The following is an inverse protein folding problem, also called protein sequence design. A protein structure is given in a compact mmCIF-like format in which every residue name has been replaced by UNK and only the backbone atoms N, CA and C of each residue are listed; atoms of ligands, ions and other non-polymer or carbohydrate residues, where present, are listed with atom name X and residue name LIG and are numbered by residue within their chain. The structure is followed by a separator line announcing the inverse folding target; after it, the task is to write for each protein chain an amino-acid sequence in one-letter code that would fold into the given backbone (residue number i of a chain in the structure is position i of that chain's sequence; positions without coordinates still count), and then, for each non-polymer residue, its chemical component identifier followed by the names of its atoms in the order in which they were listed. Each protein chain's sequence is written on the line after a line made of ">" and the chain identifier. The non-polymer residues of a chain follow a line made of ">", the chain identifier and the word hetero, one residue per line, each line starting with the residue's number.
data_IF_999512066827
#
_entry.id   IF_999512066827
#
_cell.length_a   1.000
_cell.length_b   1.000
_cell.length_c   1.000
_cell.angle_alpha   90.00
_cell.angle_beta   90.00
_cell.angle_gamma   90.00
#
_symmetry.space_group_name_H-M   'P 1'
#
loop_
_entity.id
_entity.type
_entity.pdbx_description
1 polymer ?
#
# COMPACT_ATOMS: atom_id res chain seq x y z
N UNK A 1 -78.66 -11.94 10.22
CA UNK A 1 -77.62 -11.42 8.99
C UNK A 1 -76.45 -11.42 9.19
N UNK A 2 -75.62 -12.35 9.29
CA UNK A 2 -74.20 -12.15 9.93
C UNK A 2 -73.05 -12.01 8.98
N UNK A 3 -72.11 -10.58 9.35
CA UNK A 3 -71.38 -10.17 8.49
C UNK A 3 -70.12 -10.69 9.10
N UNK A 4 -69.43 -11.01 7.89
CA UNK A 4 -68.04 -12.08 8.40
C UNK A 4 -66.96 -10.97 7.81
N UNK A 5 -66.09 -10.52 8.81
CA UNK A 5 -64.94 -9.83 8.14
C UNK A 5 -63.43 -10.17 7.87
N UNK A 6 -62.98 -9.96 6.85
CA UNK A 6 -61.60 -10.70 6.45
C UNK A 6 -60.26 -10.42 7.15
N UNK A 7 -59.63 -11.14 7.42
CA UNK A 7 -58.65 -11.30 8.34
C UNK A 7 -56.86 -11.20 8.01
N UNK A 8 -56.31 -10.15 8.11
CA UNK A 8 -54.95 -10.43 8.11
C UNK A 8 -54.19 -9.41 7.13
N UNK A 9 -53.85 -8.92 6.36
CA UNK A 9 -52.68 -8.58 5.24
C UNK A 9 -52.01 -7.97 6.20
N UNK A 10 -51.03 -8.36 6.61
CA UNK A 10 -50.19 -7.83 8.25
C UNK A 10 -48.99 -8.39 8.31
N UNK A 11 -48.75 -9.61 7.69
CA UNK A 11 -47.08 -10.65 8.10
C UNK A 11 -46.57 -10.58 6.98
N UNK A 12 -46.52 -9.96 5.90
CA UNK A 12 -45.76 -10.13 4.42
C UNK A 12 -44.78 -8.91 4.63
N UNK A 13 -44.93 -8.04 5.66
CA UNK A 13 -43.96 -6.81 5.65
C UNK A 13 -42.65 -6.75 6.55
N UNK A 14 -43.05 -7.76 7.33
CA UNK A 14 -42.00 -7.82 8.50
C UNK A 14 -40.79 -8.08 7.88
N UNK A 15 -40.78 -9.55 6.99
CA UNK A 15 -39.58 -9.78 6.56
C UNK A 15 -38.55 -9.59 5.95
N UNK A 16 -39.59 -8.95 4.99
CA UNK A 16 -38.04 -7.66 3.97
C UNK A 16 -37.72 -6.82 4.86
N UNK A 17 -38.02 -6.26 5.72
CA UNK A 17 -37.20 -4.96 6.21
C UNK A 17 -35.85 -5.62 7.33
N UNK A 18 -36.23 -7.03 7.33
CA UNK A 18 -34.83 -8.12 8.30
C UNK A 18 -33.86 -8.12 7.35
N UNK A 19 -33.50 -8.66 6.07
CA UNK A 19 -32.75 -8.92 5.12
C UNK A 19 -32.12 -7.92 4.62
N UNK A 20 -33.16 -6.20 4.40
CA UNK A 20 -32.29 -5.62 3.80
C UNK A 20 -31.17 -4.83 4.83
N UNK A 21 -31.27 -4.78 6.48
CA UNK A 21 -30.72 -4.13 7.69
C UNK A 21 -29.20 -5.13 7.81
N UNK A 22 -29.03 -6.55 7.53
CA UNK A 22 -28.04 -7.31 7.42
C UNK A 22 -26.44 -7.24 6.55
N UNK A 23 -27.27 -6.30 5.01
CA UNK A 23 -26.38 -5.73 4.03
C UNK A 23 -25.44 -5.01 4.10
N UNK A 24 -25.95 -3.91 5.47
CA UNK A 24 -25.79 -2.51 5.25
C UNK A 24 -24.21 -2.28 6.60
N UNK A 25 -23.57 -3.43 6.94
CA UNK A 25 -22.88 -3.54 8.12
C UNK A 25 -21.39 -4.23 7.95
N UNK A 26 -20.98 -4.52 6.02
CA UNK A 26 -20.23 -4.91 6.32
C UNK A 26 -18.91 -3.54 5.95
N UNK A 27 -18.95 -2.52 6.82
CA UNK A 27 -17.63 -1.70 6.72
C UNK A 27 -16.75 -2.80 7.51
N UNK A 28 -15.90 -3.53 6.73
CA UNK A 28 -14.76 -3.79 7.11
C UNK A 28 -14.07 -3.39 7.72
N UNK A 29 -13.98 -2.89 8.86
CA UNK A 29 -12.58 -2.82 9.53
C UNK A 29 -11.61 -3.85 9.55
N UNK A 30 -10.54 -3.20 8.02
CA UNK A 30 -9.60 -4.16 7.52
C UNK A 30 -8.77 -3.50 8.95
N UNK A 31 -7.77 -4.51 9.04
CA UNK A 31 -6.99 -4.20 10.37
C UNK A 31 -5.45 -3.07 9.59
N UNK A 32 -5.50 -2.46 9.82
CA UNK A 32 -4.53 -1.30 9.24
C UNK A 32 -3.27 -1.90 9.49
N UNK A 33 -2.31 -2.77 9.26
CA UNK A 33 -1.51 -3.01 8.97
C UNK A 33 -0.14 -2.09 8.47
N UNK A 34 1.24 -1.97 9.23
CA UNK A 34 2.26 -1.33 8.46
C UNK A 34 3.23 -2.65 8.47
N UNK A 35 3.79 -2.61 7.89
CA UNK A 35 4.86 -3.44 7.10
C UNK A 35 5.99 -2.57 6.65
N UNK A 36 7.24 -2.85 7.14
CA UNK A 36 8.24 -1.86 7.06
C UNK A 36 9.24 -1.89 7.77
N UNK A 37 10.39 -0.44 8.18
CA UNK A 37 11.50 -0.55 9.18
C UNK A 37 11.65 0.75 8.98
N UNK A 38 12.70 1.28 10.23
CA UNK A 38 12.82 2.36 10.78
C UNK A 38 14.16 2.80 10.63
N UNK A 39 15.17 1.87 10.43
CA UNK A 39 16.22 1.80 10.93
C UNK A 39 17.14 1.95 8.68
N UNK A 40 17.67 3.31 9.66
CA UNK A 40 18.57 3.45 8.23
C UNK A 40 19.54 4.82 8.21
N UNK A 41 20.34 5.30 7.17
CA UNK A 41 21.30 5.93 6.90
C UNK A 41 21.20 6.39 5.79
N UNK A 42 21.68 8.01 6.03
CA UNK A 42 21.09 8.65 4.20
C UNK A 42 22.44 7.90 3.26
N UNK A 43 21.91 7.43 2.17
CA UNK A 43 22.23 7.02 0.92
C UNK A 43 22.30 8.63 -0.17
N UNK A 44 23.77 8.81 -0.90
CA UNK A 44 23.17 9.95 -1.60
C UNK A 44 22.70 9.57 -2.85
N UNK A 45 22.83 8.56 -2.96
CA UNK A 45 22.26 8.46 -4.55
C UNK A 45 20.79 8.27 -5.03
N UNK A 46 20.76 9.06 -6.09
CA UNK A 46 19.34 9.52 -6.61
C UNK A 46 19.01 9.41 -7.89
N UNK A 47 17.89 9.32 -8.96
CA UNK A 47 18.07 9.27 -10.12
C UNK A 47 18.34 7.62 -10.65
N UNK A 48 17.74 6.63 -9.95
CA UNK A 48 17.24 5.29 -10.12
C UNK A 48 15.81 5.37 -9.87
N UNK A 49 15.80 3.56 -10.47
CA UNK A 49 14.28 2.96 -10.40
C UNK A 49 15.15 2.50 -8.89
N UNK A 50 14.43 2.51 -8.12
CA UNK A 50 14.04 1.95 -6.50
C UNK A 50 13.29 1.54 -6.28
N UNK A 51 13.00 0.38 -6.03
CA UNK A 51 12.20 -0.52 -5.79
C UNK A 51 12.36 -1.42 -4.19
N UNK A 52 11.54 -1.57 -3.42
CA UNK A 52 11.20 -2.54 -1.97
C UNK A 52 10.04 -4.03 -2.48
N UNK A 53 10.60 -4.88 -2.35
CA UNK A 53 9.54 -6.27 -2.05
C UNK A 53 8.73 -6.12 -0.42
N UNK A 54 8.21 -6.24 -0.08
CA UNK A 54 7.67 -6.80 0.99
C UNK A 54 6.56 -8.27 1.32
N UNK A 55 6.65 -8.41 2.51
CA UNK A 55 5.83 -10.04 2.39
C UNK A 55 4.51 -9.49 3.87
N UNK A 56 2.98 -8.95 3.27
CA UNK A 56 1.96 -8.88 3.74
C UNK A 56 1.74 -9.48 5.20
N UNK A 57 1.66 -8.87 6.09
CA UNK A 57 0.84 -9.25 7.07
C UNK A 57 -0.03 -9.38 7.52
N UNK A 58 -0.98 -9.18 6.99
CA UNK A 58 -2.15 -9.15 6.85
C UNK A 58 -3.05 -8.99 5.68
N UNK A 59 -4.07 -9.41 5.54
CA UNK A 59 -5.35 -9.13 4.17
C UNK A 59 -5.55 -7.88 4.59
N UNK A 60 -5.66 -7.00 3.77
CA UNK A 60 -6.31 -5.43 3.51
C UNK A 60 -6.40 -5.16 2.24
N UNK A 61 -6.31 -4.16 2.22
CA UNK A 61 -6.03 -2.58 0.38
C UNK A 61 -4.94 -2.05 0.78
N UNK A 62 -4.09 -1.90 0.14
CA UNK A 62 -2.91 -1.35 0.06
C UNK A 62 -3.44 0.27 -0.22
N UNK A 63 -3.19 1.15 1.15
CA UNK A 63 -3.13 2.49 1.35
C UNK A 63 -1.95 3.35 1.16
N UNK A 64 -1.10 3.54 1.16
CA UNK A 64 -0.18 4.10 0.56
C UNK A 64 1.17 3.02 0.49
N UNK A 65 2.42 3.52 0.05
CA UNK A 65 3.82 3.03 0.07
C UNK A 65 4.37 4.28 0.99
N UNK A 66 5.88 4.36 1.36
CA UNK A 66 6.21 5.66 1.89
C UNK A 66 7.93 4.51 1.84
N UNK A 67 8.63 5.73 1.29
CA UNK A 67 10.10 6.16 1.36
C UNK A 67 10.25 7.11 2.62
N UNK A 68 11.95 6.97 3.52
CA UNK A 68 12.02 8.10 3.66
C UNK A 68 13.08 8.70 3.13
N UNK A 69 13.30 10.30 3.23
CA UNK A 69 13.98 11.20 2.10
C UNK A 69 15.58 10.98 3.12
N UNK A 70 16.23 10.71 2.55
CA UNK A 70 17.97 11.01 2.91
C UNK A 70 18.48 12.75 3.05
N UNK A 71 19.24 12.81 3.28
CA UNK A 71 19.87 14.14 3.57
C UNK A 71 19.95 14.86 2.10
N UNK A 72 19.78 16.07 1.88
CA UNK A 72 20.19 17.57 0.67
C UNK A 72 18.56 17.98 0.22
N UNK A 73 17.60 17.11 0.87
CA UNK A 73 15.88 17.69 0.51
C UNK A 73 15.93 17.40 -1.02
N UNK A 74 15.28 18.87 -1.62
CA UNK A 74 14.84 18.89 -2.76
C UNK A 74 13.54 18.28 -3.84
N UNK A 75 13.71 17.55 -5.27
CA UNK A 75 12.44 17.47 -5.86
C UNK A 75 12.39 16.55 -6.15
N UNK A 76 11.54 15.45 -5.74
CA UNK A 76 11.29 14.17 -6.22
C UNK A 76 10.42 14.54 -7.80
N UNK A 77 11.19 14.54 -9.03
CA UNK A 77 10.32 14.47 -10.28
C UNK A 77 9.22 13.72 -10.42
N UNK A 78 8.41 14.36 -10.77
CA UNK A 78 6.65 13.40 -11.40
C UNK A 78 7.40 11.61 -11.86
N UNK A 79 6.55 11.54 -11.92
CA UNK A 79 7.21 9.39 -12.00
C UNK A 79 6.06 8.59 -11.40
N UNK A 80 6.39 7.37 -12.16
CA UNK A 80 5.03 6.21 -12.18
C UNK A 80 5.68 5.14 -11.05
N UNK A 81 4.58 5.40 -10.27
CA UNK A 81 4.60 3.83 -9.11
C UNK A 81 3.88 2.72 -9.70
N UNK A 82 4.82 1.99 -9.63
CA UNK A 82 3.94 0.43 -10.31
C UNK A 82 4.10 -0.81 -8.93
N UNK A 83 3.23 -1.49 -8.65
CA UNK A 83 3.53 -2.62 -7.78
C UNK A 83 3.21 -3.62 -8.49
N UNK A 84 4.10 -4.97 -8.07
CA UNK A 84 4.37 -6.20 -8.76
C UNK A 84 3.87 -7.28 -7.86
N UNK A 85 3.44 -8.32 -8.27
CA UNK A 85 2.92 -9.57 -7.37
C UNK A 85 4.77 -10.48 -7.11
N UNK A 86 4.88 -10.55 -6.06
CA UNK A 86 5.97 -11.47 -5.74
C UNK A 86 7.04 -10.54 -5.56
N UNK A 87 8.62 -11.07 -5.33
CA UNK A 87 9.93 -10.55 -5.53
C UNK A 87 10.30 -10.21 -6.45
N UNK A 88 9.81 -9.21 -7.23
CA UNK A 88 10.55 -8.52 -8.65
C UNK A 88 9.43 -6.98 -9.54
N UNK A 89 10.58 -7.12 -9.92
CA UNK A 89 10.37 -5.73 -10.93
C UNK A 89 9.93 -6.03 -12.40
N UNK A 90 10.21 -6.85 -12.61
CA UNK A 90 9.73 -7.52 -14.04
C UNK A 90 8.35 -8.33 -14.08
N UNK A 91 7.92 -8.10 -15.67
CA UNK A 91 6.45 -8.27 -16.01
C UNK A 91 5.76 -6.84 -15.64
N UNK A 92 4.61 -7.33 -15.93
CA UNK A 92 3.49 -6.58 -16.00
C UNK A 92 2.57 -6.42 -14.08
N UNK A 93 2.61 -5.32 -14.19
CA UNK A 93 2.60 -4.16 -12.63
C UNK A 93 1.27 -5.10 -12.54
N UNK A 94 0.55 -4.99 -11.20
CA UNK A 94 -0.45 -5.41 -10.76
C UNK A 94 -1.48 -4.29 -10.72
N UNK A 95 -0.28 -2.82 -10.53
CA UNK A 95 -0.79 -1.42 -10.35
C UNK A 95 0.30 -0.66 -10.91
N UNK A 96 -0.37 0.30 -11.33
CA UNK A 96 0.82 1.68 -11.94
C UNK A 96 -0.62 3.05 -12.08
N UNK A 97 0.66 3.62 -10.99
CA UNK A 97 -0.21 4.99 -11.14
C UNK A 97 0.87 6.78 -11.42
N UNK A 98 0.74 7.25 -11.79
CA UNK A 98 1.58 8.73 -11.93
C UNK A 98 1.69 9.44 -10.81
N UNK A 99 2.72 9.79 -10.41
CA UNK A 99 2.95 10.74 -9.00
C UNK A 99 3.47 11.66 -9.42
N UNK A 100 2.74 13.04 -8.94
CA UNK A 100 3.29 14.13 -9.21
C UNK A 100 4.25 14.20 -8.79
N UNK A 101 4.98 15.32 -8.51
CA UNK A 101 5.69 15.89 -8.34
C UNK A 101 6.21 16.61 -6.85
N UNK A 102 7.07 16.11 -6.43
CA UNK A 102 7.22 16.74 -4.50
C UNK A 102 7.81 17.51 -4.30
N UNK A 103 7.99 18.07 -3.29
CA UNK A 103 9.28 18.87 -2.83
C UNK A 103 9.58 18.52 -1.44
N UNK A 104 10.78 18.64 -1.13
CA UNK A 104 11.45 18.02 0.39
C UNK A 104 12.44 19.10 0.65
N UNK A 105 12.33 19.56 1.89
CA UNK A 105 13.51 20.96 2.88
C UNK A 105 13.97 20.02 3.50
N UNK A 106 14.71 18.93 3.07
CA UNK A 106 15.32 18.38 4.04
C UNK A 106 15.06 16.74 4.02
N UNK A 107 15.93 16.14 5.11
CA UNK A 107 16.09 14.46 5.75
C UNK A 107 15.13 14.12 6.57
N UNK A 108 14.22 13.26 6.27
CA UNK A 108 13.47 12.71 7.31
C UNK A 108 12.10 12.67 7.03
N UNK A 109 11.97 13.16 6.18
CA UNK A 109 10.45 13.99 5.31
C UNK A 109 10.06 12.42 5.01
N UNK A 110 8.53 12.46 4.23
CA UNK A 110 8.00 11.18 4.08
C UNK A 110 7.94 11.46 2.58
N UNK A 111 8.27 11.12 1.42
CA UNK A 111 7.60 10.03 0.40
C UNK A 111 6.83 9.23 0.17
N UNK A 112 5.61 9.84 0.56
CA UNK A 112 4.29 9.23 0.59
C UNK A 112 3.58 8.88 -0.10
N UNK A 113 2.85 7.36 -1.08
CA UNK A 113 2.26 8.15 -2.20
C UNK A 113 0.89 7.13 -1.67
N UNK A 114 -0.13 7.73 -1.24
CA UNK A 114 -1.22 7.19 -1.35
C UNK A 114 -1.79 6.88 -2.99
N UNK A 115 -2.40 5.40 -2.72
CA UNK A 115 -2.96 4.84 -3.81
C UNK A 115 -4.39 5.03 -4.30
N UNK A 116 -4.37 5.63 -5.57
CA UNK A 116 -5.75 5.94 -6.26
C UNK A 116 -6.74 4.98 -6.46
N UNK A 117 -6.51 3.60 -6.44
CA UNK A 117 -7.64 2.95 -6.54
C UNK A 117 -7.33 1.36 -5.36
N UNK A 118 -8.15 0.93 -5.40
CA UNK A 118 -8.00 -0.34 -4.78
C UNK A 118 -7.12 -1.48 -4.64
N UNK A 119 -5.81 -1.61 -4.37
CA UNK A 119 -5.18 -2.68 -4.70
C UNK A 119 -5.31 -3.69 -3.00
N UNK A 120 -6.09 -4.92 -3.47
CA UNK A 120 -6.45 -6.41 -2.39
C UNK A 120 -4.65 -6.55 -2.32
N UNK A 121 -4.60 -6.92 -1.18
CA UNK A 121 -3.51 -7.44 -0.56
C UNK A 121 -3.91 -8.71 0.31
N UNK A 122 -2.99 -9.82 0.64
CA UNK A 122 -3.53 -10.94 0.67
C UNK A 122 -2.30 -11.19 1.75
N UNK A 123 -2.24 -11.18 2.65
CA UNK A 123 -1.07 -12.03 4.26
C UNK A 123 -0.56 -13.24 3.47
N UNK A 124 0.90 -13.17 3.80
CA UNK A 124 2.02 -13.88 3.37
C UNK A 124 2.48 -13.77 1.74
N UNK A 125 1.57 -12.97 1.51
CA UNK A 125 2.33 -12.90 -0.07
C UNK A 125 3.06 -11.96 -0.07
N UNK A 126 4.14 -12.19 -1.18
CA UNK A 126 5.16 -10.81 -1.80
C UNK A 126 4.47 -9.97 -2.65
N UNK A 127 4.78 -8.51 -2.39
CA UNK A 127 4.84 -7.59 -3.19
C UNK A 127 5.79 -6.67 -3.33
N UNK A 128 6.32 -5.92 -4.85
CA UNK A 128 7.29 -5.07 -5.24
C UNK A 128 6.64 -3.76 -5.72
N UNK A 129 7.14 -2.81 -4.53
CA UNK A 129 6.83 -1.41 -5.17
C UNK A 129 7.84 -1.13 -6.04
N UNK A 130 8.34 -0.12 -6.87
CA UNK A 130 8.91 0.63 -8.00
C UNK A 130 8.50 1.97 -8.25
N UNK A 131 9.57 3.20 -8.27
CA UNK A 131 9.37 4.08 -8.75
C UNK A 131 10.58 4.60 -9.13
N UNK A 132 11.07 5.49 -10.02
CA UNK A 132 12.08 6.37 -10.48
C UNK A 132 11.88 7.47 -9.06
N UNK A 133 13.33 7.34 -8.42
CA UNK A 133 13.22 8.43 -7.54
C UNK A 133 14.55 9.95 -7.68
N UNK A 134 14.08 10.61 -7.33
CA UNK A 134 15.07 11.56 -8.14
C UNK A 134 15.29 13.00 -6.80
N UNK A 135 15.00 12.16 -5.47
CA UNK A 135 16.01 13.11 -4.44
C UNK A 135 16.60 11.38 -3.23
N UNK A 136 17.19 12.18 -2.89
CA UNK A 136 18.03 10.86 -1.72
C UNK A 136 16.84 10.40 -0.56
N UNK A 137 17.38 8.75 -0.20
CA UNK A 137 16.48 8.40 0.82
C UNK A 137 17.55 7.61 1.49
N UNK A 138 16.75 7.11 2.29
CA UNK A 138 17.48 6.37 3.59
C UNK A 138 17.29 5.23 3.28
N UNK A 139 18.59 4.16 3.32
CA UNK A 139 18.87 2.76 2.93
C UNK A 139 19.45 2.38 4.62
N UNK A 140 19.39 1.15 4.21
CA UNK A 140 20.29 0.51 5.84
C UNK A 140 21.13 -0.35 4.90
N UNK A 141 22.11 -0.74 4.79
CA UNK A 141 23.08 -1.96 4.31
C UNK A 141 23.47 -3.24 5.46
N UNK A 142 22.30 -3.17 7.04
CA UNK A 142 22.34 -4.64 7.96
C UNK A 142 21.27 -5.21 7.27
N UNK A 143 20.33 -5.03 6.05
CA UNK A 143 19.09 -5.65 6.26
C UNK A 143 17.87 -5.59 7.55
N UNK A 144 17.72 -4.66 7.83
CA UNK A 144 16.48 -4.62 9.14
C UNK A 144 15.49 -5.55 8.87
N UNK A 145 15.06 -5.53 7.70
CA UNK A 145 13.92 -5.89 6.90
C UNK A 145 13.96 -7.17 6.19
N UNK A 146 13.77 -8.54 6.96
CA UNK A 146 14.21 -10.12 6.57
C UNK A 146 12.66 -10.36 6.06
N UNK A 147 11.76 -9.55 5.34
CA UNK A 147 10.57 -9.80 4.61
C UNK A 147 10.66 -9.20 3.37
N UNK A 148 11.86 -9.20 3.05
CA UNK A 148 11.98 -8.50 1.56
C UNK A 148 13.26 -8.05 0.87
N UNK A 149 13.43 -7.97 0.07
CA UNK A 149 14.83 -7.28 -0.84
C UNK A 149 13.94 -5.58 -1.43
N UNK A 150 15.52 -5.20 -1.39
CA UNK A 150 15.62 -3.55 -2.58
C UNK A 150 15.78 -4.54 -3.88
N UNK A 151 14.92 -2.99 -4.58
CA UNK A 151 15.71 -3.52 -6.20
C UNK A 151 16.23 -1.99 -6.42
N UNK A 152 17.31 -1.68 -7.01
CA UNK A 152 18.03 -0.84 -8.50
C UNK A 152 18.01 -0.93 -9.93
N UNK A 153 17.54 -0.40 -10.98
CA UNK A 153 17.48 -0.54 -12.00
C UNK A 153 16.55 -1.82 -12.41
N UNK A 154 15.98 -2.83 -12.06
CA UNK A 154 15.53 -4.10 -12.31
C UNK A 154 16.60 -5.19 -11.36
N UNK A 155 17.61 -4.98 -10.72
CA UNK A 155 18.44 -5.59 -9.98
C UNK A 155 17.93 -5.54 -8.60
N UNK A 156 18.42 -6.97 -7.95
CA UNK A 156 18.02 -6.95 -6.36
C UNK A 156 18.94 -7.66 -5.66
N UNK A 157 18.50 -6.60 -4.60
CA UNK A 157 19.93 -6.54 -3.59
C UNK A 157 19.45 -7.11 -2.19
N UNK A 158 19.87 -8.60 -1.39
CA UNK A 158 18.91 -8.90 -0.43
C UNK A 158 19.56 -8.00 1.04
N UNK A 159 21.04 -7.58 0.99
CA UNK A 159 21.62 -6.73 1.84
C UNK A 159 21.41 -5.40 2.46
N UNK A 160 20.67 -5.15 1.24
CA UNK A 160 20.04 -3.32 1.21
C UNK A 160 18.28 -3.39 1.52
N UNK A 161 18.09 -2.71 2.80
CA UNK A 161 17.05 -2.18 2.42
C UNK A 161 16.95 -1.02 2.58
N UNK A 162 15.67 -0.04 1.83
CA UNK A 162 14.94 1.28 2.23
C UNK A 162 14.25 1.40 3.39
N UNK A 163 14.49 2.43 4.15
CA UNK A 163 13.80 2.57 5.21
C UNK A 163 12.63 3.40 4.60
N UNK A 164 11.53 2.53 5.15
CA UNK A 164 9.86 2.01 4.08
C UNK A 164 8.86 1.95 4.97
N UNK A 165 8.11 1.97 4.56
CA UNK A 165 6.73 1.70 5.07
C UNK A 165 5.46 1.68 4.15
N UNK A 166 4.71 0.28 4.89
CA UNK A 166 3.74 0.25 3.76
C UNK A 166 2.40 0.05 4.40
N UNK A 167 1.34 0.75 4.36
CA UNK A 167 -0.12 0.66 5.03
C UNK A 167 -1.52 -0.40 4.18
N UNK A 168 -1.41 -1.29 4.99
CA UNK A 168 -2.08 -2.42 4.40
C UNK A 168 -3.57 -2.23 4.80
#
# INVERSE_FOLDING_TARGET
>A
MKIKTPHSAKQTIIFFAFVLTTLLFQSALYAQCIVGNTIGKNDPENDFFWGQSFTANCDGQLNYIEFITGEGGGTQTATTLRIFEGETVLGTPLYSQVVPEMTFSGSGENLRIYLDQVLPIVSDQKYTFELQVSVNLQISTANPYSGGIAFENGSGFSQVDFVFNVSI
#
